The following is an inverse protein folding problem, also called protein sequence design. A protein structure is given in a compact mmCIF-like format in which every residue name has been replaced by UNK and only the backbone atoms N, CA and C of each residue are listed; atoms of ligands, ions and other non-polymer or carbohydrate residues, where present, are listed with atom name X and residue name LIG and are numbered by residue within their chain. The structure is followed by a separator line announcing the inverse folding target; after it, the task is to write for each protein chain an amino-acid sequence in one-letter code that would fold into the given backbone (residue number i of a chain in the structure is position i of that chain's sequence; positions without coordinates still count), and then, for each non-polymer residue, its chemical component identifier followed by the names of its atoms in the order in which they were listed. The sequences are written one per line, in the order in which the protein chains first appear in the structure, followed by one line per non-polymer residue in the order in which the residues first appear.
data_IF_149446702972
#
_entry.id   IF_149446702972
#
_cell.length_a   1.000
_cell.length_b   1.000
_cell.length_c   1.000
_cell.angle_alpha   90.00
_cell.angle_beta   90.00
_cell.angle_gamma   90.00
#
_symmetry.space_group_name_H-M   'P 1'
#
loop_
_entity.id
_entity.type
_entity.pdbx_description
1 polymer ?
#
# COMPACT_ATOMS: atom_id res chain seq x y z
N UNK A 1 7.98 14.44 -8.26
CA UNK A 1 8.31 13.43 -6.53
C UNK A 1 7.92 12.52 -6.69
N UNK A 2 8.62 11.54 -6.17
CA UNK A 2 8.47 10.10 -5.79
C UNK A 2 7.94 9.69 -4.57
N UNK A 3 7.13 9.21 -4.14
CA UNK A 3 6.96 8.63 -2.56
C UNK A 3 7.02 7.46 -3.17
N UNK A 4 8.03 6.98 -1.99
CA UNK A 4 8.23 4.97 -1.95
C UNK A 4 7.80 4.81 -0.74
N UNK A 5 7.15 3.90 -0.79
CA UNK A 5 6.70 2.83 0.09
C UNK A 5 7.32 1.44 0.11
N UNK A 6 7.43 0.95 1.68
CA UNK A 6 8.04 -0.33 0.81
C UNK A 6 7.09 -1.34 1.63
N UNK A 7 6.84 -2.34 1.16
CA UNK A 7 6.05 -3.25 1.53
C UNK A 7 6.76 -4.61 3.21
N UNK A 8 5.92 -4.31 3.70
CA UNK A 8 6.33 -4.55 5.41
C UNK A 8 5.81 -5.74 5.52
N UNK A 9 4.31 -6.19 4.98
CA UNK A 9 3.71 -7.29 5.42
C UNK A 9 2.46 -7.72 4.52
N UNK A 10 2.39 -8.73 3.34
CA UNK A 10 1.40 -9.27 2.76
C UNK A 10 0.77 -10.10 3.43
N UNK A 11 -0.79 -9.78 3.62
CA UNK A 11 -2.19 -10.90 4.05
C UNK A 11 -2.60 -11.86 3.41
N UNK A 12 -2.93 -13.13 3.84
CA UNK A 12 -3.05 -14.41 3.33
C UNK A 12 -4.31 -14.28 2.39
N UNK A 13 -5.23 -13.03 2.49
CA UNK A 13 -6.08 -12.94 1.54
C UNK A 13 -5.97 -11.68 0.87
N UNK A 14 -4.91 -11.00 0.90
CA UNK A 14 -4.76 -9.68 0.55
C UNK A 14 -4.44 -9.61 -0.76
N UNK A 15 -3.79 -10.70 -1.68
CA UNK A 15 -4.00 -10.82 -3.32
C UNK A 15 -4.61 -12.12 -3.80
N UNK A 16 -5.80 -12.08 -4.62
CA UNK A 16 -6.25 -12.68 -5.05
C UNK A 16 -6.46 -12.29 -6.92
N UNK A 17 -6.12 -13.25 -7.42
CA UNK A 17 -5.85 -13.04 -9.24
C UNK A 17 -7.14 -13.27 -9.64
N UNK A 18 -8.16 -13.41 -8.60
CA UNK A 18 -9.72 -13.41 -8.94
C UNK A 18 -9.98 -12.00 -8.99
N UNK A 19 -10.06 -11.69 -8.44
CA UNK A 19 -10.22 -10.47 -7.58
C UNK A 19 -10.34 -8.72 -8.68
N UNK A 20 -9.08 -9.12 -8.50
CA UNK A 20 -7.93 -8.40 -9.15
C UNK A 20 -7.68 -6.83 -8.49
N UNK A 21 -8.04 -7.31 -7.21
CA UNK A 21 -8.26 -5.95 -6.19
C UNK A 21 -7.11 -6.04 -5.20
N UNK A 22 -6.54 -4.95 -4.51
CA UNK A 22 -5.24 -4.93 -3.55
C UNK A 22 -5.43 -3.91 -2.71
N UNK A 23 -5.72 -3.78 -1.30
CA UNK A 23 -5.98 -3.23 -0.10
C UNK A 23 -4.65 -2.92 -0.24
N UNK A 24 -4.41 -1.71 0.32
CA UNK A 24 -2.76 -1.33 0.70
C UNK A 24 -3.53 -0.45 2.22
N UNK A 25 -2.67 -0.81 3.74
CA UNK A 25 -2.79 -0.14 4.59
C UNK A 25 -1.35 0.26 4.92
N UNK A 26 -1.87 1.18 5.99
CA UNK A 26 -0.26 1.82 7.09
C UNK A 26 0.15 1.13 7.93
N UNK A 27 1.36 1.37 8.53
CA UNK A 27 1.50 0.80 9.86
C UNK A 27 0.57 0.73 11.00
N UNK A 28 -0.42 -0.24 11.66
CA UNK A 28 -1.28 0.20 12.76
C UNK A 28 -2.79 -0.49 12.57
N UNK A 29 -2.83 -0.75 11.35
CA UNK A 29 -4.04 -1.49 10.51
C UNK A 29 -4.69 -2.84 12.36
N UNK A 30 -5.85 -2.92 11.99
CA UNK A 30 -5.94 -4.00 13.32
C UNK A 30 -5.51 -5.41 12.64
N UNK A 31 -5.44 -6.45 13.28
CA UNK A 31 -4.78 -8.25 12.97
C UNK A 31 -5.95 -8.31 11.39
N UNK A 32 -7.61 -8.47 11.73
CA UNK A 32 -8.29 -8.54 10.53
C UNK A 32 -8.16 -7.84 9.62
N UNK A 33 -7.73 -6.62 9.38
CA UNK A 33 -7.64 -5.61 7.93
C UNK A 33 -6.00 -6.59 7.79
N UNK A 34 -4.79 -6.59 8.84
CA UNK A 34 -3.81 -7.25 8.26
C UNK A 34 -3.92 -8.46 7.68
N UNK A 35 -4.88 -9.04 7.33
CA UNK A 35 -5.05 -10.76 7.10
C UNK A 35 -5.33 -10.23 5.42
N UNK A 36 -5.86 -8.95 5.05
CA UNK A 36 -6.95 -9.20 3.69
C UNK A 36 -6.02 -7.54 2.90
N UNK A 37 -5.18 -7.48 3.62
CA UNK A 37 -4.48 -6.08 3.16
C UNK A 37 -2.80 -6.44 2.94
N UNK A 38 -2.43 -5.81 2.02
CA UNK A 38 -0.90 -5.15 2.07
C UNK A 38 -0.27 -4.52 3.11
N UNK A 39 0.66 -4.33 4.04
CA UNK A 39 0.95 -3.44 5.10
C UNK A 39 1.96 -2.60 4.60
N UNK A 40 2.14 -1.58 4.39
CA UNK A 40 3.04 -0.31 3.67
C UNK A 40 3.43 0.28 4.35
N UNK A 41 5.12 0.98 4.63
CA UNK A 41 5.32 2.09 5.09
C UNK A 41 5.60 2.77 4.43
N UNK A 42 5.01 4.47 4.03
CA UNK A 42 5.86 5.14 3.82
C UNK A 42 7.60 5.85 3.99
N UNK A 43 8.06 6.05 3.28
CA UNK A 43 9.92 6.82 3.66
C UNK A 43 9.39 8.34 4.61
N UNK A 44 10.11 7.95 5.74
CA UNK A 44 10.59 9.55 6.65
C UNK A 44 10.60 10.14 5.41
N UNK A 45 11.30 10.18 4.35
CA UNK A 45 11.67 11.73 3.39
C UNK A 45 10.40 11.66 2.66
N UNK A 46 9.52 11.32 1.87
CA UNK A 46 8.65 10.96 1.63
C UNK A 46 7.34 11.00 2.63
N UNK A 47 6.79 11.64 2.94
CA UNK A 47 5.52 10.92 4.50
C UNK A 47 4.40 10.92 3.60
N UNK A 48 3.33 10.08 4.16
CA UNK A 48 2.24 10.30 2.88
C UNK A 48 1.59 11.56 3.70
N UNK A 49 1.22 12.38 4.15
CA UNK A 49 0.65 13.47 4.89
C UNK A 49 0.48 14.87 4.07
N UNK A 50 1.08 14.50 2.67
CA UNK A 50 1.11 15.49 1.68
C UNK A 50 1.04 14.80 0.65
N UNK A 51 0.84 13.47 0.27
CA UNK A 51 0.37 12.48 -0.75
C UNK A 51 -0.47 12.62 -1.30
N UNK A 52 -0.88 13.31 -2.75
CA UNK A 52 -1.93 13.94 -3.34
C UNK A 52 -2.09 12.72 -4.49
N UNK A 53 -2.90 11.87 -4.75
CA UNK A 53 -2.94 10.89 -6.22
C UNK A 53 -4.34 11.09 -6.70
N UNK A 54 -3.88 11.96 -7.80
CA UNK A 54 -4.87 12.36 -8.92
C UNK A 54 -5.02 11.44 -9.93
N UNK A 55 -5.92 11.70 -10.88
CA UNK A 55 -6.01 11.22 -12.05
C UNK A 55 -5.14 11.56 -13.13
N UNK A 56 -4.44 10.64 -13.61
CA UNK A 56 -3.46 10.95 -14.38
C UNK A 56 -2.09 10.36 -13.64
N UNK A 57 -1.69 10.14 -12.45
CA UNK A 57 -0.30 9.78 -12.04
C UNK A 57 -0.45 8.37 -11.74
N UNK A 58 0.76 8.44 -11.38
CA UNK A 58 1.28 6.85 -11.90
C UNK A 58 1.63 5.95 -10.92
N UNK A 59 1.28 4.35 -10.44
CA UNK A 59 1.37 3.92 -9.42
C UNK A 59 2.37 2.89 -10.77
N UNK A 60 3.74 2.39 -9.45
CA UNK A 60 4.41 1.69 -9.73
C UNK A 60 4.95 0.34 -8.69
N UNK A 61 4.52 -0.84 -9.08
CA UNK A 61 4.79 -2.03 -8.19
C UNK A 61 5.77 -2.50 -8.46
N UNK A 62 6.79 -2.95 -8.10
CA UNK A 62 7.98 -3.68 -8.03
C UNK A 62 8.91 -2.91 -9.64
N UNK A 63 8.56 -1.77 -9.79
CA UNK A 63 9.04 -1.44 -11.02
C UNK A 63 9.09 -1.74 -12.44
#
# INVERSE_FOLDING_TARGET
MKWISTIKKIGKKAIDNKDGMVILFGEGANKDLEDVSVIQKFSYETPVKGFVFKKGDTLTVDG
#
